data_IF_611646160930
#
_entry.id   IF_611646160930
#
_cell.length_a   1.000
_cell.length_b   1.000
_cell.length_c   1.000
_cell.angle_alpha   90.00
_cell.angle_beta   90.00
_cell.angle_gamma   90.00
#
_symmetry.space_group_name_H-M   'P 1'
#
loop_
_entity.id
_entity.type
_entity.pdbx_description
1 polymer ?
#
# COMPACT_ATOMS: atom_id res chain seq x y z
N UNK A 1 -2.12 -27.47 36.55
CA UNK A 1 -2.75 -25.62 36.77
C UNK A 1 -2.35 -24.92 35.34
N UNK A 2 -1.15 -24.47 35.21
CA UNK A 2 -0.42 -23.56 34.53
C UNK A 2 -0.91 -23.90 33.12
N UNK A 3 -1.03 -25.14 32.51
CA UNK A 3 -1.65 -25.28 31.43
C UNK A 3 -3.02 -25.39 30.85
N UNK A 4 -3.82 -25.60 31.98
CA UNK A 4 -5.48 -25.17 32.48
C UNK A 4 -5.78 -23.68 32.14
N UNK A 5 -5.01 -22.97 32.69
CA UNK A 5 -4.82 -21.07 32.81
C UNK A 5 -3.96 -20.77 31.35
N UNK A 6 -3.45 -21.16 30.83
CA UNK A 6 -2.85 -20.82 29.31
C UNK A 6 -4.43 -20.92 28.49
N UNK A 7 -4.88 -22.39 28.78
CA UNK A 7 -5.92 -22.78 27.66
C UNK A 7 -7.11 -21.69 28.63
N UNK A 8 -7.03 -21.55 29.18
CA UNK A 8 -8.29 -20.44 29.25
C UNK A 8 -8.14 -18.99 28.94
N UNK A 9 -6.96 -18.68 28.96
CA UNK A 9 -6.53 -17.44 28.55
C UNK A 9 -7.04 -17.18 26.65
N UNK A 10 -6.20 -18.04 26.13
CA UNK A 10 -6.00 -18.61 24.79
C UNK A 10 -8.11 -18.58 24.49
N UNK A 11 -8.88 -19.34 25.71
CA UNK A 11 -10.24 -18.68 25.20
C UNK A 11 -10.25 -17.52 25.25
N UNK A 12 -10.53 -16.71 26.10
CA UNK A 12 -11.04 -15.75 26.47
C UNK A 12 -10.33 -14.74 25.55
N UNK A 13 -9.08 -14.73 24.48
CA UNK A 13 -8.73 -13.81 23.78
C UNK A 13 -9.33 -14.34 22.35
N UNK A 14 -9.38 -15.38 22.17
CA UNK A 14 -10.62 -15.44 20.99
C UNK A 14 -11.85 -15.88 20.95
N UNK A 15 -12.55 -15.43 22.51
CA UNK A 15 -14.22 -14.83 22.66
C UNK A 15 -13.81 -13.36 22.64
N UNK A 16 -13.03 -12.21 22.63
CA UNK A 16 -13.23 -11.10 22.35
C UNK A 16 -12.86 -10.67 21.17
N UNK A 17 -11.82 -11.81 20.30
CA UNK A 17 -11.63 -11.59 18.89
C UNK A 17 -12.34 -11.88 18.07
N UNK A 18 -13.61 -12.69 18.59
CA UNK A 18 -14.81 -12.94 17.98
C UNK A 18 -16.01 -11.99 17.75
N UNK A 19 -15.89 -11.22 19.36
CA UNK A 19 -16.69 -10.00 19.83
C UNK A 19 -16.42 -9.07 19.24
N UNK A 20 -15.31 -8.56 18.97
CA UNK A 20 -15.05 -7.48 18.08
C UNK A 20 -14.65 -7.92 16.56
N UNK A 21 -14.76 -8.96 15.94
CA UNK A 21 -14.51 -9.42 14.63
C UNK A 21 -14.82 -8.34 13.58
N UNK A 22 -15.89 -7.84 13.83
CA UNK A 22 -16.57 -6.90 12.70
C UNK A 22 -15.69 -5.74 12.58
N UNK A 23 -15.35 -5.08 13.58
CA UNK A 23 -14.75 -3.81 13.88
C UNK A 23 -13.37 -3.96 13.39
N UNK A 24 -12.58 -4.92 14.08
CA UNK A 24 -11.59 -5.15 13.29
C UNK A 24 -11.13 -4.97 12.11
N UNK A 25 -12.53 -6.37 11.40
CA UNK A 25 -12.57 -6.17 9.62
C UNK A 25 -12.66 -4.76 9.13
N UNK A 26 -13.25 -4.18 9.57
CA UNK A 26 -13.75 -2.34 9.02
C UNK A 26 -12.39 -1.73 9.58
N UNK A 27 -11.68 -1.89 10.26
CA UNK A 27 -10.30 -1.02 10.25
C UNK A 27 -9.20 -1.52 9.59
N UNK A 28 -9.22 -2.67 9.62
CA UNK A 28 -8.28 -3.24 7.93
C UNK A 28 -9.03 -2.72 6.77
N UNK A 29 -10.23 -3.00 6.10
CA UNK A 29 -10.33 -2.38 5.19
C UNK A 29 -10.14 -1.10 5.15
N UNK A 30 -10.57 -0.04 5.68
CA UNK A 30 -10.40 0.92 5.51
C UNK A 30 -8.44 1.42 5.71
N UNK A 31 -7.51 0.89 6.58
CA UNK A 31 -6.20 0.84 6.26
C UNK A 31 -6.55 0.52 4.75
N UNK A 32 -6.73 -0.54 4.17
CA UNK A 32 -6.19 -1.02 2.82
C UNK A 32 -6.58 -0.18 1.76
N UNK A 33 -7.77 0.80 1.92
CA UNK A 33 -7.81 1.49 1.14
C UNK A 33 -7.58 3.10 1.32
N UNK A 34 -6.54 3.58 2.51
CA UNK A 34 -5.66 4.33 2.46
C UNK A 34 -4.04 3.37 1.12
N UNK A 35 -4.15 2.59 1.87
CA UNK A 35 -2.74 1.80 1.24
C UNK A 35 -3.28 1.61 -0.16
N UNK A 36 -3.82 1.48 -0.87
CA UNK A 36 -3.98 1.41 -2.48
C UNK A 36 -5.12 2.33 -2.94
N UNK A 37 -6.28 2.81 -2.50
CA UNK A 37 -6.42 3.29 -3.18
C UNK A 37 -6.49 4.97 -3.42
N UNK A 38 -5.96 5.39 -2.20
CA UNK A 38 -5.13 7.13 -2.20
C UNK A 38 -3.35 7.05 -2.67
N UNK A 39 -2.75 5.68 -2.61
CA UNK A 39 -1.54 5.18 -3.38
C UNK A 39 -1.69 5.38 -5.07
N UNK A 40 -3.10 4.75 -5.73
CA UNK A 40 -3.41 4.95 -6.87
C UNK A 40 -3.41 6.51 -7.20
N UNK A 41 -4.64 7.28 -6.60
CA UNK A 41 -4.68 8.18 -6.96
C UNK A 41 -3.26 9.41 -6.59
N UNK A 42 -2.07 9.12 -5.87
CA UNK A 42 -1.47 9.48 -5.52
C UNK A 42 -0.04 9.03 -6.54
N UNK A 43 -0.36 8.64 -6.94
CA UNK A 43 0.64 7.46 -8.31
C UNK A 43 0.39 8.33 -9.37
N UNK A 44 -0.71 8.34 -10.04
CA UNK A 44 -1.40 9.04 -11.21
C UNK A 44 -1.65 10.35 -11.18
N UNK A 45 -1.28 11.35 -10.00
CA UNK A 45 -1.14 12.83 -9.62
C UNK A 45 0.43 12.45 -10.53
N UNK A 46 1.28 11.79 -9.62
CA UNK A 46 2.96 12.18 -9.88
C UNK A 46 3.16 11.91 -11.39
N UNK A 47 2.28 10.69 -11.93
CA UNK A 47 2.80 10.50 -13.09
C UNK A 47 2.17 12.00 -13.91
N UNK A 48 1.60 12.40 -13.76
CA UNK A 48 0.76 13.45 -14.38
C UNK A 48 1.53 15.08 -14.59
N UNK A 49 1.93 15.35 -12.92
CA UNK A 49 2.48 16.26 -12.01
C UNK A 49 3.73 16.86 -12.14
N UNK A 50 4.41 15.76 -12.31
CA UNK A 50 6.08 15.60 -11.58
C UNK A 50 6.65 15.94 -12.70
N UNK A 51 7.43 17.13 -12.51
CA UNK A 51 7.86 17.90 -13.45
C UNK A 51 9.50 17.08 -14.15
N UNK A 52 9.86 16.15 -13.38
CA UNK A 52 11.42 15.24 -13.39
C UNK A 52 10.39 13.95 -14.25
N UNK A 53 9.37 13.34 -13.97
CA UNK A 53 9.00 12.19 -15.01
C UNK A 53 8.28 12.49 -15.95
N UNK A 54 7.60 14.15 -16.19
CA UNK A 54 7.73 14.43 -17.33
C UNK A 54 8.37 14.76 -18.36
N UNK A 55 9.64 15.22 -18.30
CA UNK A 55 10.87 15.60 -18.90
C UNK A 55 11.37 13.88 -19.21
N UNK A 56 11.41 13.05 -18.18
CA UNK A 56 11.62 11.76 -18.59
C UNK A 56 11.43 11.25 -19.49
N UNK A 57 9.85 11.22 -19.36
CA UNK A 57 8.83 10.77 -20.29
C UNK A 57 8.81 11.14 -21.95
N UNK A 58 9.21 12.79 -22.09
CA UNK A 58 9.40 13.74 -23.21
C UNK A 58 11.06 12.76 -23.55
N UNK A 59 11.92 12.88 -22.72
CA UNK A 59 13.67 12.60 -23.45
C UNK A 59 13.23 10.77 -23.96
N UNK A 60 12.21 10.16 -23.42
CA UNK A 60 12.36 8.79 -23.92
C UNK A 60 11.64 8.60 -24.93
N UNK A 61 10.35 9.68 -25.16
CA UNK A 61 9.82 9.92 -26.41
C UNK A 61 10.91 10.56 -27.57
N UNK A 62 11.82 10.94 -27.44
CA UNK A 62 12.61 11.25 -28.70
C UNK A 62 14.04 10.62 -28.52
N UNK A 63 14.19 9.59 -29.78
CA UNK A 63 15.19 8.55 -29.54
C UNK A 63 16.44 9.37 -30.02
N UNK A 64 16.85 10.13 -30.49
CA UNK A 64 17.56 10.94 -31.27
C UNK A 64 17.93 12.05 -29.92
N UNK A 65 17.61 12.14 -29.29
CA UNK A 65 17.58 13.14 -27.92
C UNK A 65 18.75 11.96 -27.02
N UNK A 66 17.71 10.89 -26.65
CA UNK A 66 18.34 10.15 -26.24
C UNK A 66 19.54 9.14 -26.45
N UNK A 67 19.48 8.87 -27.27
CA UNK A 67 20.81 8.39 -28.22
C UNK A 67 22.08 8.80 -27.91
N UNK A 68 21.97 10.48 -28.34
CA UNK A 68 22.81 11.39 -28.09
C UNK A 68 23.33 11.20 -26.46
N UNK A 69 22.45 10.98 -25.91
CA UNK A 69 22.55 11.15 -24.23
C UNK A 69 23.33 9.58 -24.35
N UNK A 70 23.33 8.83 -24.51
CA UNK A 70 23.78 7.53 -24.65
C UNK A 70 25.11 6.99 -25.23
N UNK A 71 25.61 8.45 -25.89
CA UNK A 71 26.71 8.17 -27.14
C UNK A 71 26.53 6.62 -27.74
N UNK A 72 25.70 6.40 -28.72
CA UNK A 72 25.47 5.23 -29.73
C UNK A 72 25.06 6.39 -30.69
#
# INVERSE_FOLDING_TARGET
>A
EYQQLLSALQRSEEKELNAHKQEIKQLMIDELIKRYQYKEGLYKYYTTSNTEITKSTALLNDPAQYNKILMK
#
